data_IF_155957511877
#
_entry.id   IF_155957511877
#
_cell.length_a   1.000
_cell.length_b   1.000
_cell.length_c   1.000
_cell.angle_alpha   90.00
_cell.angle_beta   90.00
_cell.angle_gamma   90.00
#
_symmetry.space_group_name_H-M   'P 1'
#
loop_
_entity.id
_entity.type
_entity.pdbx_description
1 polymer ?
#
# COMPACT_ATOMS: atom_id res chain seq x y z
N UNK A 1 20.94 7.69 -48.82
CA UNK A 1 19.42 6.94 -49.61
C UNK A 1 18.99 5.62 -50.45
N UNK A 2 20.29 5.73 -51.10
CA UNK A 2 20.53 4.26 -51.52
C UNK A 2 20.58 2.53 -50.67
N UNK A 3 21.34 3.06 -50.01
CA UNK A 3 21.78 1.85 -48.45
C UNK A 3 20.24 1.52 -48.29
N UNK A 4 19.10 2.51 -47.53
CA UNK A 4 18.19 2.20 -47.03
C UNK A 4 17.13 1.34 -47.59
N UNK A 5 16.77 1.71 -49.36
CA UNK A 5 16.51 1.28 -50.19
C UNK A 5 16.94 -0.38 -50.27
N UNK A 6 18.01 -0.65 -50.47
CA UNK A 6 18.86 -1.88 -50.58
C UNK A 6 18.11 -2.86 -49.50
N UNK A 7 18.38 -2.35 -48.62
CA UNK A 7 17.96 -2.99 -46.89
C UNK A 7 16.55 -3.34 -46.76
N UNK A 8 15.60 -2.50 -47.21
CA UNK A 8 13.89 -2.48 -47.34
C UNK A 8 14.04 -3.96 -48.78
N UNK A 9 14.51 -3.86 -49.45
CA UNK A 9 14.21 -4.80 -50.63
C UNK A 9 14.98 -6.34 -50.33
N UNK A 10 16.16 -6.30 -49.42
CA UNK A 10 16.75 -7.32 -49.16
C UNK A 10 15.97 -8.03 -48.10
N UNK A 11 15.25 -7.15 -46.73
CA UNK A 11 14.14 -7.70 -46.02
C UNK A 11 13.11 -8.65 -46.86
N UNK A 12 12.27 -7.96 -47.71
CA UNK A 12 11.45 -8.26 -48.67
C UNK A 12 11.46 -9.51 -49.53
N UNK A 13 12.64 -9.59 -50.16
CA UNK A 13 13.27 -10.75 -50.24
C UNK A 13 13.07 -11.81 -49.44
N UNK A 14 13.32 -12.10 -48.26
CA UNK A 14 13.96 -12.75 -47.15
C UNK A 14 12.69 -12.58 -46.68
N UNK A 15 11.21 -12.57 -46.42
CA UNK A 15 10.45 -11.50 -45.79
C UNK A 15 10.00 -12.99 -44.20
N UNK A 16 10.25 -14.34 -44.34
CA UNK A 16 10.18 -15.31 -43.75
C UNK A 16 11.32 -15.27 -42.63
N UNK A 17 12.30 -15.05 -43.11
CA UNK A 17 13.53 -15.07 -42.06
C UNK A 17 13.36 -13.78 -41.09
N UNK A 18 13.55 -12.61 -42.18
CA UNK A 18 13.08 -11.49 -41.52
C UNK A 18 12.02 -11.07 -40.27
N UNK A 19 11.01 -11.79 -40.75
CA UNK A 19 9.85 -11.65 -40.10
C UNK A 19 10.16 -12.23 -38.45
N UNK A 20 10.50 -13.79 -38.62
CA UNK A 20 11.35 -14.66 -37.92
C UNK A 20 12.05 -14.26 -36.73
N UNK A 21 13.44 -13.42 -37.22
CA UNK A 21 14.31 -12.76 -36.64
C UNK A 21 13.54 -11.91 -35.62
N UNK A 22 12.51 -10.89 -36.01
CA UNK A 22 11.91 -9.43 -35.78
C UNK A 22 10.91 -10.05 -34.55
N UNK A 23 10.06 -11.09 -34.93
CA UNK A 23 9.24 -11.78 -33.95
C UNK A 23 10.28 -12.56 -32.70
N UNK A 24 10.78 -13.33 -32.84
CA UNK A 24 11.72 -13.76 -31.82
C UNK A 24 12.76 -12.46 -30.91
N UNK A 25 13.01 -11.66 -31.57
CA UNK A 25 14.17 -10.39 -30.47
C UNK A 25 12.73 -9.51 -29.88
N UNK A 26 11.45 -9.29 -30.72
CA UNK A 26 10.18 -8.82 -29.99
C UNK A 26 10.17 -9.49 -28.84
N UNK A 27 10.09 -10.97 -28.86
CA UNK A 27 9.62 -12.17 -27.78
C UNK A 27 10.61 -11.40 -26.63
N UNK A 28 11.71 -11.78 -27.14
CA UNK A 28 12.71 -11.47 -25.99
C UNK A 28 12.73 -10.36 -25.42
N UNK A 29 12.76 -9.28 -25.77
CA UNK A 29 12.66 -7.91 -25.27
C UNK A 29 11.36 -7.60 -24.26
N UNK A 30 9.88 -8.61 -24.52
CA UNK A 30 8.89 -8.15 -23.72
C UNK A 30 9.13 -9.15 -22.56
N UNK A 31 9.71 -9.96 -22.84
CA UNK A 31 9.88 -10.79 -21.64
C UNK A 31 10.56 -9.93 -20.48
N UNK A 32 11.78 -9.52 -20.79
CA UNK A 32 13.02 -8.85 -20.62
C UNK A 32 11.89 -7.35 -19.80
N UNK A 33 11.32 -6.75 -20.40
CA UNK A 33 10.99 -5.38 -20.53
C UNK A 33 9.50 -6.10 -19.30
N UNK A 34 8.42 -7.29 -19.45
CA UNK A 34 8.12 -7.89 -18.61
C UNK A 34 8.12 -8.21 -16.91
N UNK A 35 9.39 -8.89 -17.25
CA UNK A 35 10.02 -9.14 -15.90
C UNK A 35 10.99 -7.69 -15.27
N UNK A 36 11.08 -6.52 -15.99
CA UNK A 36 11.65 -5.63 -15.50
C UNK A 36 10.70 -4.51 -14.80
N UNK A 37 9.40 -4.56 -15.33
CA UNK A 37 8.19 -3.88 -15.29
C UNK A 37 7.75 -4.51 -13.39
N UNK A 38 7.62 -5.95 -13.67
CA UNK A 38 7.21 -6.80 -12.68
C UNK A 38 8.29 -6.48 -11.37
N UNK A 39 9.84 -6.53 -11.53
CA UNK A 39 10.74 -6.08 -10.48
C UNK A 39 10.64 -4.90 -10.04
N UNK A 40 10.32 -3.51 -10.98
CA UNK A 40 10.10 -2.20 -10.62
C UNK A 40 9.55 -2.09 -9.69
N UNK A 41 7.99 -2.36 -10.06
CA UNK A 41 6.75 -2.14 -9.70
C UNK A 41 6.17 -3.41 -8.37
N UNK A 42 7.49 -4.66 -8.17
CA UNK A 42 6.78 -5.40 -7.00
C UNK A 42 7.04 -4.89 -5.74
N UNK A 43 7.30 -3.74 -5.27
CA UNK A 43 7.80 -2.46 -4.21
C UNK A 43 5.96 -1.91 -4.31
N UNK A 44 5.91 -1.46 -5.36
CA UNK A 44 4.19 -1.07 -5.40
C UNK A 44 3.09 -2.26 -4.96
N UNK A 45 3.50 -3.12 -5.39
CA UNK A 45 2.43 -4.29 -5.43
C UNK A 45 2.48 -4.77 -3.93
N UNK A 46 3.63 -4.60 -3.67
CA UNK A 46 3.82 -5.02 -1.94
C UNK A 46 3.21 -4.28 -1.10
N UNK A 47 3.12 -2.95 -1.37
CA UNK A 47 2.31 -1.65 -0.65
C UNK A 47 0.77 -1.78 -0.82
N UNK A 48 0.56 -1.92 -2.10
CA UNK A 48 -1.14 -2.47 -1.87
C UNK A 48 -1.58 -3.32 -1.48
N UNK A 49 -0.78 -4.56 -1.21
CA UNK A 49 -1.10 -5.45 -0.19
C UNK A 49 -1.12 -5.36 0.89
N UNK A 50 -0.22 -4.40 1.67
CA UNK A 50 0.22 -4.21 3.21
C UNK A 50 -0.74 -3.45 3.95
N UNK A 51 -1.69 -2.73 3.22
CA UNK A 51 -2.91 -1.63 3.72
C UNK A 51 -1.50 -0.67 3.85
N UNK A 52 -1.80 0.43 3.29
CA UNK A 52 -1.20 1.71 3.19
C UNK A 52 -1.80 2.32 4.82
N UNK A 53 -1.74 1.72 6.05
CA UNK A 53 -1.98 2.53 7.45
C UNK A 53 -0.87 3.39 7.86
N UNK A 54 -0.81 4.52 7.40
CA UNK A 54 0.78 4.90 7.19
C UNK A 54 0.75 5.60 9.34
N UNK A 55 -0.23 5.43 10.03
CA UNK A 55 -0.20 5.72 11.35
C UNK A 55 -1.39 4.77 12.04
N UNK A 56 -1.44 4.37 13.25
CA UNK A 56 -2.27 4.22 14.21
C UNK A 56 -2.36 5.08 15.08
N UNK A 57 -3.52 5.34 16.15
CA UNK A 57 -3.76 6.45 17.27
C UNK A 57 -4.01 5.49 17.83
N UNK A 58 -4.01 5.01 19.10
CA UNK A 58 -4.55 4.40 20.20
C UNK A 58 -5.09 5.29 21.26
N UNK A 59 -6.53 4.76 20.90
CA UNK A 59 -7.60 5.78 21.93
C UNK A 59 -7.51 5.01 23.19
N UNK A 60 -8.40 6.25 23.92
CA UNK A 60 -8.29 5.94 25.89
C UNK A 60 -9.79 5.54 25.47
N UNK A 61 -10.30 4.40 27.08
CA UNK A 61 -11.62 3.71 26.30
C UNK A 61 -12.75 4.55 26.35
N UNK A 62 -12.41 6.35 27.16
CA UNK A 62 -13.55 7.13 27.13
C UNK A 62 -13.25 8.16 26.32
N UNK A 63 -12.70 8.36 25.43
CA UNK A 63 -12.28 9.43 23.99
C UNK A 63 -13.59 9.37 23.61
N UNK A 64 -13.80 10.78 23.22
CA UNK A 64 -15.18 11.15 21.90
C UNK A 64 -14.75 11.06 20.96
N UNK A 65 -14.93 9.94 20.28
CA UNK A 65 -14.34 9.56 18.87
C UNK A 65 -14.72 10.56 18.12
N UNK A 66 -16.06 11.19 18.17
CA UNK A 66 -16.58 12.05 17.42
C UNK A 66 -16.08 13.70 17.09
N UNK A 67 -15.70 13.57 18.06
CA UNK A 67 -15.19 15.09 18.66
C UNK A 67 -13.45 14.56 17.77
N UNK A 68 -12.86 13.69 18.06
CA UNK A 68 -11.14 13.55 17.40
C UNK A 68 -11.35 13.19 15.76
N UNK A 69 -12.21 12.40 15.68
CA UNK A 69 -12.65 11.91 14.27
C UNK A 69 -13.25 13.90 13.18
N UNK A 70 -13.70 14.51 13.86
CA UNK A 70 -13.95 16.32 13.48
C UNK A 70 -12.48 16.91 13.51
N UNK A 71 -12.13 17.18 14.38
CA UNK A 71 -10.77 17.55 14.75
C UNK A 71 -9.40 17.54 13.54
N UNK A 72 -9.62 15.93 13.78
CA UNK A 72 -8.45 14.98 12.26
C UNK A 72 -8.68 15.31 11.17
N UNK A 73 -10.17 14.85 10.58
CA UNK A 73 -10.62 15.45 9.48
C UNK A 73 -10.30 17.14 8.23
N UNK A 74 -10.23 17.87 9.84
CA UNK A 74 -9.90 19.11 9.48
C UNK A 74 -8.65 19.57 9.03
N UNK A 75 -7.57 18.32 9.45
CA UNK A 75 -5.94 18.53 8.91
C UNK A 75 -5.56 19.04 7.42
N UNK A 76 -5.11 19.85 7.39
CA UNK A 76 -4.90 19.54 5.17
C UNK A 76 -3.72 18.74 5.19
N UNK A 77 -3.05 17.73 6.09
CA UNK A 77 -1.68 17.48 5.87
C UNK A 77 -2.66 15.93 6.22
N UNK A 78 -3.95 15.03 6.44
CA UNK A 78 -4.33 14.16 6.53
C UNK A 78 -5.46 14.26 5.12
N UNK A 79 -5.09 12.45 4.84
CA UNK A 79 -5.98 11.97 3.34
C UNK A 79 -7.12 11.45 3.76
N UNK A 80 -6.60 10.71 4.75
CA UNK A 80 -7.89 9.38 5.30
C UNK A 80 -7.66 9.13 6.73
N UNK A 81 -9.33 9.08 7.26
CA UNK A 81 -9.32 8.55 8.94
C UNK A 81 -9.94 7.40 8.56
N UNK A 82 -9.83 6.52 9.35
CA UNK A 82 -10.50 5.15 9.67
C UNK A 82 -10.86 4.64 11.37
N UNK A 83 -12.10 4.59 11.48
CA UNK A 83 -12.08 4.09 13.27
C UNK A 83 -12.62 2.79 12.89
N UNK A 84 -11.25 2.24 13.43
CA UNK A 84 -11.14 0.88 14.02
C UNK A 84 -11.60 -0.03 15.41
N UNK A 85 -13.17 -0.27 15.48
CA UNK A 85 -13.22 -0.62 16.97
C UNK A 85 -12.45 -1.87 17.18
N UNK A 86 -12.27 -1.91 18.71
CA UNK A 86 -11.44 -2.76 19.61
C UNK A 86 -11.85 -4.11 18.98
N UNK A 87 -12.97 -4.84 18.80
CA UNK A 87 -13.46 -6.06 17.88
C UNK A 87 -13.07 -6.63 16.85
N UNK A 88 -13.46 -5.40 15.64
CA UNK A 88 -12.76 -5.49 14.56
C UNK A 88 -11.35 -5.72 14.74
N UNK A 89 -10.51 -4.81 15.24
CA UNK A 89 -8.98 -4.93 15.78
C UNK A 89 -8.51 -6.30 15.92
N UNK A 90 -9.58 -7.21 17.07
CA UNK A 90 -8.82 -8.30 17.54
C UNK A 90 -9.68 -9.42 16.57
N UNK A 91 -10.78 -9.48 15.43
CA UNK A 91 -11.25 -10.43 14.89
C UNK A 91 -9.70 -10.40 13.49
N UNK A 92 -8.97 -9.44 13.39
CA UNK A 92 -8.07 -8.65 12.35
C UNK A 92 -7.14 -10.03 12.93
N UNK A 93 -6.59 -9.74 13.87
CA UNK A 93 -5.30 -10.24 14.68
C UNK A 93 -5.92 -11.98 14.69
N UNK A 94 -7.00 -12.41 15.36
CA UNK A 94 -7.15 -13.54 15.26
C UNK A 94 -6.91 -14.68 13.62
N UNK A 95 -7.38 -13.25 12.78
CA UNK A 95 -7.53 -14.09 11.56
C UNK A 95 -5.90 -14.30 11.36
N UNK A 96 -4.76 -13.46 11.13
CA UNK A 96 -3.26 -13.57 11.22
C UNK A 96 -2.63 -14.41 12.11
N UNK A 97 -3.15 -14.51 13.11
CA UNK A 97 -2.79 -15.25 13.93
C UNK A 97 -3.70 -16.30 14.68
N UNK A 98 -4.08 -17.41 14.26
CA UNK A 98 -5.38 -18.40 14.28
C UNK A 98 -4.66 -18.88 16.03
N UNK A 99 -3.68 -19.14 16.29
CA UNK A 99 -3.24 -19.18 18.07
C UNK A 99 -3.41 -18.96 18.78
N UNK A 100 -4.14 -17.74 18.58
CA UNK A 100 -4.62 -16.45 19.47
C UNK A 100 -6.38 -16.68 19.89
N UNK A 101 -6.48 -17.35 19.11
CA UNK A 101 -8.24 -17.72 19.05
C UNK A 101 -8.99 -18.42 20.38
N UNK A 102 -8.26 -19.22 21.10
CA UNK A 102 -8.10 -19.81 22.71
C UNK A 102 -8.02 -18.51 23.69
N UNK A 103 -7.15 -17.92 23.38
CA UNK A 103 -6.55 -16.57 24.36
C UNK A 103 -7.56 -15.89 24.27
N UNK A 104 -8.06 -15.58 23.34
CA UNK A 104 -9.02 -14.22 23.59
C UNK A 104 -10.46 -14.87 23.64
N UNK A 105 -11.00 -15.48 23.85
CA UNK A 105 -12.04 -16.17 24.14
C UNK A 105 -11.91 -16.57 25.90
N UNK A 106 -10.72 -16.15 26.32
CA UNK A 106 -11.08 -16.62 27.95
C UNK A 106 -10.44 -15.25 28.76
N UNK A 107 -10.03 -14.31 27.57
CA UNK A 107 -9.86 -12.87 28.63
C UNK A 107 -10.29 -11.89 28.08
N UNK A 108 -10.93 -10.63 28.41
CA UNK A 108 -11.43 -9.24 28.11
C UNK A 108 -10.69 -8.84 27.20
N UNK A 109 -10.96 -8.35 26.05
CA UNK A 109 -10.15 -7.84 25.06
C UNK A 109 -9.40 -6.64 25.14
N UNK A 110 -7.93 -6.39 25.42
CA UNK A 110 -7.26 -6.10 26.27
C UNK A 110 -6.80 -4.85 24.87
N UNK A 111 -7.48 -5.42 23.25
CA UNK A 111 -6.87 -3.97 22.43
C UNK A 111 -7.94 -2.97 23.01
N UNK A 112 -7.35 -1.76 22.53
CA UNK A 112 -7.83 -0.19 22.45
C UNK A 112 -8.79 -0.06 21.03
N UNK A 113 -9.56 0.90 21.48
CA UNK A 113 -10.11 1.45 20.25
C UNK A 113 -9.00 1.91 19.12
N UNK A 114 -8.74 1.72 17.76
CA UNK A 114 -7.74 2.83 17.74
C UNK A 114 -8.46 3.66 15.88
N UNK A 115 -7.42 4.61 15.61
CA UNK A 115 -7.57 5.40 14.58
C UNK A 115 -6.78 5.61 13.83
N UNK A 116 -7.14 4.99 12.69
CA UNK A 116 -5.86 4.43 12.02
C UNK A 116 -6.15 5.82 10.77
N UNK A 117 -4.77 6.34 10.38
CA UNK A 117 -4.58 7.75 9.77
C UNK A 117 -3.88 7.24 8.29
N UNK A 118 -4.03 8.30 7.17
CA UNK A 118 -3.68 8.17 5.82
C UNK A 118 -2.79 9.39 5.82
N UNK A 119 -1.49 9.62 5.64
CA UNK A 119 -1.16 11.26 5.03
C UNK A 119 -1.03 11.46 3.65
N UNK A 120 -1.00 12.30 3.79
CA UNK A 120 -0.47 13.00 2.25
C UNK A 120 0.89 12.94 1.87
N UNK A 121 1.40 13.13 3.13
CA UNK A 121 3.22 12.82 3.09
C UNK A 121 3.49 12.46 4.24
N UNK A 122 4.51 10.92 3.76
CA UNK A 122 4.64 10.24 4.78
C UNK A 122 5.77 10.69 5.66
N UNK A 123 6.50 11.83 5.17
CA UNK A 123 7.69 12.13 5.65
C UNK A 123 7.23 13.10 6.78
N UNK A 124 6.11 13.58 7.21
CA UNK A 124 5.37 14.03 8.06
C UNK A 124 5.04 13.42 9.24
N UNK A 125 5.17 11.72 9.38
CA UNK A 125 4.82 11.37 10.55
C UNK A 125 5.10 11.66 11.78
N UNK A 126 6.52 12.29 11.76
CA UNK A 126 7.67 12.22 13.69
C UNK A 126 6.69 14.00 13.91
N UNK A 127 5.95 14.61 12.99
CA UNK A 127 5.29 16.00 13.32
C UNK A 127 4.09 16.02 13.88
N UNK A 128 3.39 15.15 13.01
CA UNK A 128 1.82 14.84 12.86
C UNK A 128 1.29 13.95 14.07
N UNK A 129 2.52 12.91 15.14
CA UNK A 129 1.98 11.89 16.11
C UNK A 129 2.60 12.97 17.29
N UNK A 130 3.06 13.83 17.26
CA UNK A 130 3.62 14.41 18.56
C UNK A 130 2.59 15.81 18.49
N UNK A 131 2.16 15.99 17.45
CA UNK A 131 0.25 16.65 17.50
C UNK A 131 -0.81 15.66 17.51
N UNK A 132 -0.97 14.58 18.03
CA UNK A 132 -1.36 13.52 17.96
C UNK A 132 -1.89 13.10 19.56
N UNK A 133 -0.52 12.73 19.61
CA UNK A 133 -0.39 12.83 21.43
C UNK A 133 -0.66 14.06 22.32
N UNK A 134 -1.03 15.11 22.05
CA UNK A 134 -1.30 16.47 22.52
C UNK A 134 -2.65 16.57 22.48
N UNK A 135 -3.48 15.50 21.78
CA UNK A 135 -4.78 15.50 21.57
C UNK A 135 -5.90 14.52 23.16
N UNK A 136 -6.92 15.21 23.55
CA UNK A 136 -7.56 14.65 24.75
C UNK A 136 -7.93 13.14 24.74
N UNK A 137 -7.74 12.16 24.72
CA UNK A 137 -8.33 10.47 24.59
C UNK A 137 -7.30 10.07 23.83
N UNK A 138 -6.07 10.13 23.12
CA UNK A 138 -4.98 9.55 22.45
C UNK A 138 -4.10 9.14 23.77
N UNK A 139 -4.03 8.07 23.82
CA UNK A 139 -3.17 7.11 24.62
C UNK A 139 -2.14 6.69 24.07
N UNK A 140 -1.66 6.83 22.43
CA UNK A 140 -0.04 6.08 22.14
C UNK A 140 -0.57 6.40 20.67
N UNK A 141 0.64 6.71 19.72
CA UNK A 141 0.76 6.95 18.07
C UNK A 141 2.30 6.12 17.53
#
# INVERSE_FOLDING_TARGET
MYVFSQAMRAIRSNWIASVATITTTTLSLTILSGFSLVSLNLNSALVALQGELEMAVYLENDADITLLLDQINQWPEINEVFYINKEVALMEMIQDLPSLQQGAALVDNPLPDTLALKLYNPTQTLLISHRLRLLPGVTDV
#
